data_IF_067924223914
#
_entry.id   IF_067924223914
#
_cell.length_a   1.000
_cell.length_b   1.000
_cell.length_c   1.000
_cell.angle_alpha   90.00
_cell.angle_beta   90.00
_cell.angle_gamma   90.00
#
_symmetry.space_group_name_H-M   'P 1'
#
loop_
_entity.id
_entity.type
_entity.pdbx_description
1 polymer ?
#
# COMPACT_ATOMS: atom_id res chain seq x y z
N UNK A 1 31.19 13.76 16.58
CA UNK A 1 30.13 12.99 17.38
C UNK A 1 30.12 13.86 18.71
N UNK A 2 29.19 14.07 19.02
CA UNK A 2 28.38 14.73 20.27
C UNK A 2 27.89 13.32 21.55
N UNK A 3 29.03 13.88 22.33
CA UNK A 3 28.92 12.96 23.44
C UNK A 3 27.98 13.62 24.60
N UNK A 4 26.77 13.07 24.87
CA UNK A 4 26.32 12.97 26.35
C UNK A 4 26.56 12.02 27.20
N UNK A 5 26.65 12.78 28.45
CA UNK A 5 26.75 11.67 29.96
C UNK A 5 25.33 11.94 30.76
N UNK A 6 24.89 10.62 30.91
CA UNK A 6 24.08 10.64 32.11
C UNK A 6 24.29 10.30 33.13
N UNK A 7 25.99 10.14 33.29
CA UNK A 7 26.58 9.96 35.11
C UNK A 7 26.18 11.04 36.10
N UNK A 8 25.92 12.17 35.26
CA UNK A 8 25.21 13.47 36.26
C UNK A 8 24.10 13.51 36.47
N UNK A 9 23.28 12.75 36.17
CA UNK A 9 21.93 12.70 36.59
C UNK A 9 21.51 11.30 37.62
N UNK A 10 22.51 10.48 37.50
CA UNK A 10 22.34 9.35 37.92
C UNK A 10 23.16 9.61 39.92
N UNK A 11 24.19 10.34 39.73
CA UNK A 11 24.73 10.95 40.96
C UNK A 11 23.73 11.97 41.43
N UNK A 12 23.01 12.72 41.01
CA UNK A 12 21.86 13.58 41.54
C UNK A 12 20.89 12.73 41.75
N UNK A 13 20.32 11.44 41.25
CA UNK A 13 19.32 10.56 42.27
C UNK A 13 20.47 9.95 42.96
N UNK A 14 21.08 9.91 43.60
CA UNK A 14 21.93 9.09 44.32
C UNK A 14 22.69 9.41 45.83
N UNK A 15 22.23 10.88 45.63
CA UNK A 15 23.12 11.86 46.64
C UNK A 15 22.62 11.85 48.07
N UNK A 16 21.08 11.94 47.98
CA UNK A 16 20.68 11.71 49.05
C UNK A 16 20.47 10.37 49.91
N UNK A 17 20.88 9.53 48.99
CA UNK A 17 20.94 7.85 49.69
C UNK A 17 22.40 7.07 50.08
N UNK A 18 23.33 7.98 48.82
CA UNK A 18 24.51 7.40 49.12
C UNK A 18 25.30 8.60 49.07
N UNK A 19 26.72 7.78 50.20
CA UNK A 19 27.40 9.44 50.41
C UNK A 19 28.83 9.09 49.23
N UNK A 20 29.37 10.16 48.49
CA UNK A 20 30.27 10.52 47.62
C UNK A 20 31.86 11.00 48.32
N UNK A 21 32.62 10.65 47.90
CA UNK A 21 33.70 10.82 48.14
C UNK A 21 33.78 12.60 47.34
N UNK A 22 34.87 13.53 47.87
CA UNK A 22 35.22 14.51 47.19
C UNK A 22 35.87 14.12 45.55
N UNK A 23 36.53 13.23 45.07
CA UNK A 23 37.20 13.73 44.17
C UNK A 23 35.93 12.67 43.18
N UNK A 24 34.63 11.67 43.89
CA UNK A 24 33.74 11.89 42.86
C UNK A 24 32.72 12.31 42.52
N UNK A 25 32.52 13.38 43.50
CA UNK A 25 31.71 14.56 42.69
C UNK A 25 32.40 15.41 41.94
N UNK A 26 33.83 15.35 42.43
CA UNK A 26 34.68 16.53 41.06
C UNK A 26 34.39 15.78 39.43
N UNK A 27 34.41 14.34 40.08
CA UNK A 27 34.05 13.44 38.30
C UNK A 27 33.11 13.88 37.63
N UNK A 28 31.77 13.89 38.04
CA UNK A 28 30.65 13.63 37.96
C UNK A 28 30.19 15.38 37.63
N UNK A 29 30.87 16.72 38.35
CA UNK A 29 30.67 17.86 37.99
C UNK A 29 31.51 18.02 36.48
N UNK A 30 32.92 17.50 36.34
CA UNK A 30 33.73 17.68 35.56
C UNK A 30 32.62 16.40 34.18
N UNK A 31 31.81 15.50 33.94
CA UNK A 31 31.13 14.78 33.21
C UNK A 31 30.24 15.73 32.87
N UNK A 32 29.01 16.54 33.67
CA UNK A 32 27.96 16.97 33.77
C UNK A 32 28.56 18.67 32.48
N UNK A 33 29.83 19.55 32.80
CA UNK A 33 30.59 20.05 32.26
C UNK A 33 30.52 20.01 30.72
N UNK A 34 31.23 18.83 30.73
CA UNK A 34 31.31 18.56 29.52
C UNK A 34 29.85 18.07 28.74
N UNK A 35 29.10 17.84 29.30
CA UNK A 35 27.55 17.21 28.72
C UNK A 35 26.79 18.75 27.93
N UNK A 36 27.29 19.63 28.95
CA UNK A 36 26.39 20.39 28.82
C UNK A 36 27.10 21.73 27.70
N UNK A 37 28.48 21.47 27.54
CA UNK A 37 29.58 22.01 26.58
C UNK A 37 29.29 21.41 25.04
N UNK A 38 28.87 20.37 25.03
CA UNK A 38 28.67 19.37 23.74
C UNK A 38 26.93 19.65 23.38
N UNK A 39 26.08 19.82 24.65
CA UNK A 39 25.24 20.29 24.14
C UNK A 39 24.70 21.44 23.33
N UNK A 40 25.33 22.78 23.83
CA UNK A 40 25.49 24.14 23.72
C UNK A 40 26.36 23.74 22.10
N UNK A 41 27.34 22.65 22.03
CA UNK A 41 27.72 23.06 20.49
C UNK A 41 27.11 22.14 19.76
N UNK A 42 26.10 21.04 19.63
CA UNK A 42 25.18 20.90 19.58
C UNK A 42 24.01 22.19 18.84
N UNK A 43 23.54 22.42 19.67
CA UNK A 43 22.53 23.52 19.74
C UNK A 43 23.14 25.01 18.51
N UNK A 44 24.27 25.49 18.74
CA UNK A 44 25.11 26.05 18.04
C UNK A 44 25.28 25.87 16.58
N UNK A 45 25.65 24.28 16.83
CA UNK A 45 25.74 24.02 14.98
C UNK A 45 24.54 23.86 14.78
N UNK A 46 23.81 23.43 14.91
CA UNK A 46 21.85 23.55 14.79
C UNK A 46 21.70 24.75 14.16
N UNK A 47 21.78 25.85 15.07
CA UNK A 47 21.13 26.92 14.84
C UNK A 47 22.03 28.03 13.93
N UNK A 48 23.15 27.40 13.36
CA UNK A 48 24.28 27.86 12.36
C UNK A 48 23.63 27.01 11.19
N UNK A 49 23.14 25.89 10.95
CA UNK A 49 22.34 25.67 10.05
C UNK A 49 21.15 26.21 9.29
N UNK A 50 21.34 26.22 8.15
CA UNK A 50 19.92 27.06 7.05
C UNK A 50 18.91 25.60 7.43
N UNK A 51 17.43 26.47 8.34
CA UNK A 51 16.48 25.75 8.19
C UNK A 51 16.24 25.05 7.32
N UNK A 52 16.05 23.87 7.17
CA UNK A 52 15.10 22.58 5.91
C UNK A 52 14.11 23.32 6.02
N UNK A 53 13.46 23.50 4.34
CA UNK A 53 12.56 23.75 3.52
C UNK A 53 11.29 22.68 4.54
N UNK A 54 10.46 22.73 5.44
CA UNK A 54 9.92 21.52 5.71
C UNK A 54 8.78 21.09 5.03
N UNK A 55 8.60 21.52 4.22
CA UNK A 55 7.91 21.82 3.14
C UNK A 55 8.38 20.16 2.51
N UNK A 56 9.57 20.86 2.12
CA UNK A 56 10.40 19.66 1.27
C UNK A 56 10.41 18.04 2.30
N UNK A 57 10.26 18.41 3.23
CA UNK A 57 10.56 17.03 4.03
C UNK A 57 8.64 16.23 4.21
N UNK A 58 7.95 17.04 4.45
CA UNK A 58 6.64 16.87 4.12
C UNK A 58 6.07 16.29 2.90
N UNK A 59 6.60 16.85 1.65
CA UNK A 59 6.36 16.94 0.24
C UNK A 59 7.11 15.03 0.59
N UNK A 60 8.42 14.76 0.17
CA UNK A 60 9.35 13.77 0.23
C UNK A 60 8.27 12.32 0.96
N UNK A 61 7.99 12.61 2.24
CA UNK A 61 7.20 11.57 2.98
C UNK A 61 5.27 11.45 2.25
N UNK A 62 5.01 12.68 1.38
CA UNK A 62 3.80 12.32 1.06
C UNK A 62 3.60 11.52 0.35
N UNK A 63 4.78 11.80 -1.03
CA UNK A 63 5.08 11.22 -2.52
C UNK A 63 5.37 9.95 -1.87
N UNK A 64 5.89 9.02 -0.95
CA UNK A 64 7.32 8.00 -0.59
C UNK A 64 5.32 7.35 -0.35
N UNK A 65 4.28 7.86 0.69
CA UNK A 65 2.99 7.34 0.93
C UNK A 65 2.22 7.05 -0.54
N UNK A 66 2.27 8.18 -0.99
CA UNK A 66 1.73 7.79 -2.17
C UNK A 66 1.91 6.73 -3.51
N UNK A 67 2.98 6.62 -3.03
CA UNK A 67 3.92 5.68 -4.01
C UNK A 67 3.46 4.18 -3.12
N UNK A 68 3.29 4.26 -2.37
CA UNK A 68 3.37 2.98 -1.44
C UNK A 68 1.57 2.14 -1.56
N UNK A 69 0.91 3.68 -1.09
CA UNK A 69 -0.77 3.10 -1.41
C UNK A 69 -1.27 2.65 -2.38
N UNK A 70 -0.27 3.13 -3.21
CA UNK A 70 -0.99 3.09 -4.79
C UNK A 70 -0.41 1.58 -5.58
N UNK A 71 0.42 1.02 -4.82
CA UNK A 71 1.13 -0.56 -5.19
C UNK A 71 0.10 -1.68 -4.92
N UNK A 72 -0.78 -1.41 -4.25
CA UNK A 72 -1.55 -2.09 -4.30
C UNK A 72 -2.60 -2.18 -5.34
N UNK A 73 -3.34 -1.31 -5.94
CA UNK A 73 -4.35 -0.46 -6.26
C UNK A 73 -3.47 -1.19 -7.77
N UNK A 74 -2.48 -1.05 -8.38
CA UNK A 74 -1.69 -0.78 -9.26
C UNK A 74 -1.92 -2.42 -9.87
N UNK A 75 -1.44 -3.37 -9.00
CA UNK A 75 -1.38 -5.30 -9.05
C UNK A 75 -3.78 -5.37 -8.93
N UNK A 76 -4.15 -5.00 -8.51
CA UNK A 76 -5.56 -5.09 -8.43
C UNK A 76 -6.17 -4.73 -9.93
N UNK A 77 -5.65 -3.42 -10.54
CA UNK A 77 -5.82 -2.75 -11.46
C UNK A 77 -5.28 -3.58 -12.98
N UNK A 78 -4.48 -4.42 -12.66
CA UNK A 78 -3.63 -4.91 -13.67
C UNK A 78 -4.58 -6.21 -14.06
N UNK A 79 -4.64 -6.74 -12.74
CA UNK A 79 -5.82 -8.20 -13.02
C UNK A 79 -6.89 -7.57 -13.77
N UNK A 80 -7.45 -6.52 -12.90
CA UNK A 80 -8.92 -6.42 -13.93
C UNK A 80 -9.08 -6.37 -15.37
N UNK A 81 -7.59 -5.27 -15.55
CA UNK A 81 -7.72 -4.96 -17.26
C UNK A 81 -7.86 -6.22 -17.99
N UNK A 82 -6.41 -7.28 -17.39
CA UNK A 82 -6.77 -8.18 -18.04
C UNK A 82 -7.44 -9.38 -18.15
N UNK A 83 -8.77 -9.23 -17.29
CA UNK A 83 -9.70 -10.06 -17.29
C UNK A 83 -10.58 -9.07 -18.31
N UNK A 84 -11.06 -8.63 -18.37
CA UNK A 84 -12.07 -7.43 -18.97
C UNK A 84 -11.38 -7.18 -20.46
N UNK A 85 -10.33 -7.89 -20.43
CA UNK A 85 -10.08 -8.04 -22.23
C UNK A 85 -9.96 -9.05 -22.48
N UNK A 86 -10.10 -10.14 -21.72
CA UNK A 86 -10.32 -11.59 -22.46
C UNK A 86 -11.97 -11.96 -22.22
N UNK A 87 -12.82 -11.52 -21.13
CA UNK A 87 -14.31 -11.35 -21.50
C UNK A 87 -14.89 -10.67 -22.44
N UNK A 88 -14.34 -9.24 -23.02
CA UNK A 88 -14.37 -8.56 -24.40
C UNK A 88 -14.05 -9.39 -25.59
N UNK A 89 -12.84 -10.41 -25.67
CA UNK A 89 -12.70 -10.90 -26.62
C UNK A 89 -13.31 -12.65 -26.72
N UNK A 90 -13.46 -12.75 -25.78
CA UNK A 90 -14.40 -14.29 -26.24
C UNK A 90 -15.78 -13.62 -26.19
N UNK A 91 -16.09 -12.50 -26.15
CA UNK A 91 -17.57 -12.22 -26.44
C UNK A 91 -17.42 -11.56 -28.27
N UNK A 92 -16.45 -10.92 -28.28
CA UNK A 92 -16.30 -10.67 -29.86
C UNK A 92 -16.06 -12.30 -30.68
N UNK A 93 -15.71 -13.27 -29.72
CA UNK A 93 -15.30 -14.88 -30.83
C UNK A 93 -17.31 -15.39 -30.96
N UNK A 94 -17.64 -14.75 -29.28
CA UNK A 94 -19.10 -15.56 -29.37
C UNK A 94 -20.47 -14.89 -30.23
N UNK A 95 -19.84 -13.67 -30.48
CA UNK A 95 -21.06 -12.77 -31.88
C UNK A 95 -20.80 -12.76 -33.13
N UNK A 96 -19.38 -13.65 -33.46
CA UNK A 96 -18.51 -13.29 -34.70
C UNK A 96 -18.92 -14.77 -35.21
N UNK A 97 -19.08 -16.11 -34.69
CA UNK A 97 -19.53 -17.36 -34.45
C UNK A 97 -20.79 -17.62 -34.25
N UNK A 98 -21.53 -16.76 -33.99
CA UNK A 98 -22.89 -17.21 -34.06
C UNK A 98 -23.92 -16.80 -35.04
N UNK A 99 -24.55 -17.55 -35.72
CA UNK A 99 -25.44 -17.77 -36.50
C UNK A 99 -27.00 -17.08 -36.44
N UNK A 100 -27.35 -16.67 -35.41
CA UNK A 100 -27.73 -16.15 -34.53
C UNK A 100 -28.41 -14.42 -35.05
N UNK A 101 -29.74 -13.92 -35.17
CA UNK A 101 -29.86 -12.54 -35.78
C UNK A 101 -29.95 -11.69 -34.33
N UNK A 102 -29.59 -9.94 -34.48
CA UNK A 102 -29.39 -9.54 -33.93
C UNK A 102 -29.99 -9.50 -32.58
N UNK A 103 -31.33 -9.55 -32.64
CA UNK A 103 -32.51 -9.55 -31.73
C UNK A 103 -32.45 -10.51 -31.10
N UNK A 104 -32.04 -11.65 -31.30
CA UNK A 104 -31.70 -13.17 -30.50
C UNK A 104 -30.54 -12.92 -29.53
N UNK A 105 -29.45 -11.80 -30.27
CA UNK A 105 -28.43 -11.45 -29.77
C UNK A 105 -28.76 -10.45 -28.51
N UNK A 106 -29.46 -9.86 -28.63
CA UNK A 106 -29.74 -8.30 -28.03
C UNK A 106 -29.30 -8.69 -26.30
N UNK A 107 -29.70 -9.34 -25.56
CA UNK A 107 -29.20 -9.29 -24.29
C UNK A 107 -27.89 -10.12 -24.44
N UNK A 108 -26.72 -10.41 -24.82
CA UNK A 108 -25.91 -10.88 -25.26
C UNK A 108 -25.13 -9.79 -26.45
N UNK A 109 -24.98 -8.66 -26.65
CA UNK A 109 -24.16 -7.75 -27.20
C UNK A 109 -23.74 -7.07 -26.03
N UNK A 110 -23.82 -6.64 -24.88
CA UNK A 110 -22.99 -6.29 -23.53
C UNK A 110 -22.37 -7.42 -23.44
N UNK A 111 -21.10 -6.71 -23.16
CA UNK A 111 -19.92 -7.59 -22.66
C UNK A 111 -19.95 -7.03 -21.10
N UNK A 112 -20.33 -7.97 -20.07
CA UNK A 112 -20.05 -8.21 -18.94
C UNK A 112 -18.49 -7.72 -18.44
N UNK A 113 -18.31 -6.88 -18.02
CA UNK A 113 -17.17 -6.42 -17.20
C UNK A 113 -16.89 -6.65 -16.22
N UNK A 114 -15.60 -7.68 -15.41
CA UNK A 114 -15.41 -7.53 -13.93
C UNK A 114 -15.20 -5.82 -13.53
N UNK A 115 -15.80 -5.71 -12.67
CA UNK A 115 -15.36 -4.23 -11.54
C UNK A 115 -15.31 -5.04 -9.98
N UNK A 116 -15.08 -3.38 -9.22
CA UNK A 116 -15.02 -4.13 -7.68
C UNK A 116 -15.22 -3.07 -7.04
N UNK A 117 -15.63 -2.83 -5.83
CA UNK A 117 -15.80 -2.23 -4.75
C UNK A 117 -15.19 -2.55 -3.24
N UNK A 118 -14.73 -1.42 -2.58
CA UNK A 118 -13.99 -1.59 -1.57
C UNK A 118 -14.99 -1.63 -0.54
N UNK A 119 -15.21 -2.56 0.81
CA UNK A 119 -14.96 -2.56 2.08
C UNK A 119 -14.46 -2.29 2.96
N UNK A 120 -14.51 -1.02 3.99
CA UNK A 120 -13.73 -0.99 5.10
C UNK A 120 -14.42 -2.10 5.82
N UNK A 121 -13.04 -2.12 6.44
CA UNK A 121 -13.45 -2.84 8.08
C UNK A 121 -13.45 -2.19 9.17
N UNK A 122 -14.11 -2.72 10.33
CA UNK A 122 -13.93 -1.60 11.89
C UNK A 122 -12.90 -1.76 12.36
N UNK A 123 -12.35 -2.92 12.40
CA UNK A 123 -10.74 -3.38 12.84
C UNK A 123 -9.98 -3.75 11.79
N UNK A 124 -9.05 -3.76 11.80
CA UNK A 124 -7.85 -4.26 11.46
C UNK A 124 -7.43 -5.56 11.71
N UNK A 125 -7.39 -6.87 10.69
CA UNK A 125 -6.87 -7.86 11.15
C UNK A 125 -6.24 -8.60 10.65
N UNK A 126 -5.32 -9.53 10.72
CA UNK A 126 -4.93 -10.39 10.22
C UNK A 126 -4.89 -11.43 9.63
N UNK A 127 -4.91 -11.82 8.29
CA UNK A 127 -5.63 -13.17 7.89
C UNK A 127 -4.25 -14.08 7.47
N UNK A 128 -4.61 -14.89 7.40
CA UNK A 128 -3.48 -15.56 6.81
C UNK A 128 -3.94 -16.21 4.87
N UNK A 129 -3.24 -16.36 3.73
CA UNK A 129 -2.76 -16.03 2.69
C UNK A 129 -2.10 -17.63 1.99
N UNK A 130 -1.82 -18.01 2.93
CA UNK A 130 -1.81 -19.71 2.66
C UNK A 130 -2.89 -20.29 2.12
N UNK A 131 -2.22 -21.18 1.30
CA UNK A 131 -3.21 -22.22 0.39
C UNK A 131 -4.05 -22.61 1.59
N UNK A 132 -3.68 -23.35 2.60
CA UNK A 132 -4.35 -23.82 3.66
C UNK A 132 -5.19 -23.33 4.35
N UNK A 133 -5.42 -22.07 3.98
CA UNK A 133 -6.23 -21.36 4.79
C UNK A 133 -7.01 -20.08 4.00
N UNK A 134 -7.47 -20.75 3.38
CA UNK A 134 -8.38 -19.75 2.55
C UNK A 134 -9.21 -20.28 1.64
N UNK A 135 -10.20 -19.91 1.21
CA UNK A 135 -11.78 -20.55 0.70
C UNK A 135 -11.70 -19.68 -0.85
N UNK A 136 -11.78 -21.07 -1.38
CA UNK A 136 -12.50 -20.20 -3.02
C UNK A 136 -14.15 -19.97 -2.55
N UNK A 137 -14.89 -18.79 -3.22
CA UNK A 137 -15.94 -18.11 -2.76
C UNK A 137 -16.36 -17.92 -4.61
N UNK A 138 -18.02 -18.57 -4.95
CA UNK A 138 -17.97 -18.58 -5.90
C UNK A 138 -19.35 -17.67 -6.08
N UNK A 139 -18.67 -16.46 -6.63
CA UNK A 139 -19.74 -15.26 -6.75
C UNK A 139 -20.85 -15.35 -7.84
N UNK A 140 -20.19 -16.17 -9.07
CA UNK A 140 -21.26 -16.77 -10.25
C UNK A 140 -20.50 -17.65 -10.58
N UNK A 141 -21.28 -18.15 -11.75
CA UNK A 141 -20.71 -19.41 -12.78
C UNK A 141 -19.09 -19.31 -13.26
N UNK A 142 -18.33 -17.96 -13.15
CA UNK A 142 -17.29 -17.85 -13.72
C UNK A 142 -15.82 -17.13 -12.71
N UNK A 143 -16.29 -16.61 -11.39
CA UNK A 143 -15.61 -15.96 -10.77
C UNK A 143 -15.32 -16.70 -9.31
N UNK A 144 -14.47 -17.38 -8.81
CA UNK A 144 -13.58 -17.63 -7.45
C UNK A 144 -12.91 -16.65 -7.23
N UNK A 145 -13.19 -15.83 -5.80
CA UNK A 145 -13.00 -15.54 -5.00
C UNK A 145 -11.97 -15.91 -3.99
N UNK A 146 -11.01 -15.08 -4.00
CA UNK A 146 -9.88 -15.87 -3.27
C UNK A 146 -10.97 -15.00 -1.16
N UNK A 147 -11.44 -16.05 -0.29
CA UNK A 147 -12.24 -15.34 0.87
C UNK A 147 -10.68 -16.16 1.87
N UNK A 148 -10.35 -14.85 2.36
CA UNK A 148 -9.50 -15.15 3.31
C UNK A 148 -9.94 -15.23 5.19
N UNK A 149 -10.91 -16.99 4.67
CA UNK A 149 -11.77 -17.58 6.04
C UNK A 149 -11.01 -17.68 7.25
N UNK A 150 -9.89 -17.97 7.20
CA UNK A 150 -8.77 -17.80 8.70
C UNK A 150 -8.60 -16.25 8.86
N UNK A 151 -9.21 -15.81 9.49
CA UNK A 151 -9.37 -14.56 10.50
C UNK A 151 -7.95 -14.90 11.29
N UNK A 152 -6.83 -15.02 11.50
CA UNK A 152 -5.89 -15.12 12.51
C UNK A 152 -5.94 -14.00 13.50
N UNK A 153 -6.12 -13.27 13.53
CA UNK A 153 -6.60 -12.50 14.53
C UNK A 153 -7.74 -11.31 14.15
N UNK A 154 -8.59 -11.16 15.08
CA UNK A 154 -9.71 -10.40 14.78
C UNK A 154 -9.76 -8.82 14.40
N UNK A 155 -9.20 -8.74 15.49
CA UNK A 155 -8.73 -7.67 16.07
C UNK A 155 -7.88 -7.14 16.43
N UNK A 156 -6.69 -6.62 15.42
CA UNK A 156 -5.06 -6.54 15.47
C UNK A 156 -4.52 -5.06 15.82
N UNK A 157 -4.02 -4.70 17.15
CA UNK A 157 -3.96 -3.50 17.46
C UNK A 157 -2.41 -3.68 17.32
N UNK A 158 -1.93 -4.05 17.09
CA UNK A 158 -0.19 -3.73 16.55
C UNK A 158 -0.18 -2.72 15.53
N UNK A 159 0.53 -1.72 16.40
CA UNK A 159 1.12 -0.57 15.48
C UNK A 159 2.05 -0.92 14.44
N UNK A 160 0.97 -0.64 12.62
CA UNK A 160 1.76 -0.51 11.52
C UNK A 160 1.94 1.21 11.48
N UNK A 161 3.23 1.56 10.70
CA UNK A 161 3.30 2.45 10.06
C UNK A 161 3.29 2.38 8.68
N UNK A 162 2.34 1.43 8.32
CA UNK A 162 1.91 0.99 6.93
C UNK A 162 0.92 -0.85 7.01
N UNK A 163 -0.49 0.03 6.42
CA UNK A 163 -1.02 -1.40 6.69
C UNK A 163 -1.30 -1.83 5.11
N UNK A 164 -1.80 -2.94 5.13
CA UNK A 164 -2.07 -4.03 4.25
C UNK A 164 -0.48 -4.23 2.81
N UNK A 165 0.88 -4.13 3.82
CA UNK A 165 1.98 -4.48 3.22
C UNK A 165 2.24 -6.30 3.54
N UNK A 166 2.22 -6.37 2.24
CA UNK A 166 2.66 -8.40 2.23
C UNK A 166 4.69 -8.57 3.33
N UNK A 167 4.72 -9.53 3.99
CA UNK A 167 6.06 -10.21 4.32
C UNK A 167 6.07 -8.55 5.46
N UNK A 168 5.37 -7.82 5.80
CA UNK A 168 5.63 -6.91 7.02
C UNK A 168 5.94 -7.76 8.30
N UNK A 169 7.24 -7.45 8.14
CA UNK A 169 7.96 -7.75 9.58
C UNK A 169 7.40 -7.49 10.86
N UNK A 170 6.69 -6.54 10.97
CA UNK A 170 5.69 -6.27 12.73
C UNK A 170 4.81 -7.12 12.62
N UNK A 171 4.40 -7.99 12.11
CA UNK A 171 3.58 -8.98 11.80
C UNK A 171 3.76 -9.99 13.19
N UNK A 172 5.00 -10.03 13.48
CA UNK A 172 5.79 -10.70 14.62
C UNK A 172 5.23 -10.72 15.55
N UNK A 173 4.53 -9.25 15.66
CA UNK A 173 4.27 -8.65 17.29
C UNK A 173 2.83 -8.39 17.03
N UNK A 174 2.18 -9.57 16.30
CA UNK A 174 0.46 -9.60 16.17
C UNK A 174 0.13 -10.49 17.27
N UNK A 175 -0.44 -10.62 18.10
CA UNK A 175 -0.91 -11.26 19.65
C UNK A 175 -1.40 -12.88 18.49
N UNK A 176 -1.54 -13.42 17.18
CA UNK A 176 -1.40 -14.26 16.90
C UNK A 176 -0.26 -14.92 16.62
N UNK A 177 0.55 -14.37 16.42
CA UNK A 177 2.01 -14.87 16.02
C UNK A 177 3.04 -14.98 17.18
N UNK A 178 3.66 -16.44 17.44
CA UNK A 178 4.58 -16.92 18.02
C UNK A 178 6.02 -15.83 17.83
N UNK A 179 6.43 -15.40 18.91
CA UNK A 179 7.94 -14.60 18.63
C UNK A 179 8.83 -15.54 18.55
N UNK A 180 8.94 -16.46 19.38
CA UNK A 180 9.94 -17.51 18.85
C UNK A 180 9.08 -18.97 18.00
N UNK A 181 10.05 -18.58 16.72
CA UNK A 181 9.86 -19.64 15.15
C UNK A 181 8.91 -18.90 14.64
N UNK A 182 7.87 -17.58 14.79
CA UNK A 182 7.32 -16.87 14.14
C UNK A 182 5.90 -17.63 13.72
N UNK A 183 5.85 -18.92 14.21
CA UNK A 183 4.34 -19.68 13.50
C UNK A 183 3.08 -18.81 14.24
N UNK A 184 1.94 -18.84 13.68
CA UNK A 184 1.14 -18.55 14.53
C UNK A 184 0.49 -19.68 14.69
N UNK A 185 -0.58 -19.08 16.03
CA UNK A 185 -1.39 -20.22 16.99
C UNK A 185 -2.42 -20.84 16.50
N UNK A 186 -3.00 -19.87 15.19
CA UNK A 186 -4.39 -19.83 14.45
C UNK A 186 -4.33 -20.95 13.95
N UNK A 187 -3.66 -21.00 12.78
CA UNK A 187 -3.13 -21.40 11.78
C UNK A 187 -1.85 -22.36 11.34
N UNK A 188 -1.01 -22.39 12.16
CA UNK A 188 0.43 -23.03 12.19
C UNK A 188 1.09 -22.45 10.83
N UNK A 189 0.90 -21.40 10.19
CA UNK A 189 1.46 -20.82 9.20
C UNK A 189 2.40 -20.21 9.71
N UNK A 190 3.80 -19.68 8.82
CA UNK A 190 4.55 -18.49 9.25
C UNK A 190 4.39 -17.22 9.26
N UNK A 191 4.83 -16.19 10.03
CA UNK A 191 4.15 -14.96 9.75
C UNK A 191 4.18 -14.33 8.53
N UNK A 192 4.93 -14.88 7.56
CA UNK A 192 5.63 -14.27 5.88
C UNK A 192 4.04 -14.85 5.01
N UNK A 193 3.26 -15.33 6.04
CA UNK A 193 2.17 -16.15 5.33
C UNK A 193 0.77 -15.28 5.62
N UNK A 194 1.24 -14.31 6.35
CA UNK A 194 0.32 -13.29 6.86
C UNK A 194 0.02 -11.62 6.27
N UNK A 195 -1.37 -11.46 5.88
CA UNK A 195 -1.50 -9.85 5.51
C UNK A 195 -2.00 -9.47 6.87
N UNK A 196 -1.75 -8.33 6.94
CA UNK A 196 -2.90 -7.41 8.21
C UNK A 196 -3.39 -6.41 6.75
N UNK A 197 -5.11 -7.03 6.93
CA UNK A 197 -5.79 -6.16 6.11
C UNK A 197 -6.35 -5.03 7.24
N UNK A 198 -7.08 -3.81 6.30
CA UNK A 198 -8.00 -2.53 6.59
C UNK A 198 -9.06 -2.64 6.02
N UNK A 199 -9.31 -2.97 4.73
CA UNK A 199 -10.11 -2.87 3.84
C UNK A 199 -10.44 -4.33 2.99
N UNK A 200 -11.96 -4.22 2.17
CA UNK A 200 -11.32 -5.56 1.27
C UNK A 200 -12.07 -5.42 0.50
N UNK A 201 -11.61 -5.91 -1.11
CA UNK A 201 -11.92 -6.00 -2.24
C UNK A 201 -12.96 -6.76 -2.33
N UNK A 202 -13.91 -6.60 -2.93
CA UNK A 202 -15.31 -7.17 -3.33
C UNK A 202 -15.81 -7.03 -4.87
N UNK A 203 -15.33 -8.10 -5.81
CA UNK A 203 -15.62 -8.34 -6.59
C UNK A 203 -17.14 -8.24 -7.40
N UNK A 204 -17.52 -7.61 -8.68
CA UNK A 204 -18.94 -7.55 -8.91
C UNK A 204 -18.81 -8.00 -10.50
N UNK A 205 -19.71 -8.29 -11.10
CA UNK A 205 -19.61 -8.26 -12.83
C UNK A 205 -20.56 -6.96 -12.47
N UNK A 206 -20.87 -6.06 -13.90
CA UNK A 206 -21.95 -5.29 -14.60
C UNK A 206 -21.53 -5.02 -15.62
N UNK A 207 -22.71 -5.14 -16.97
CA UNK A 207 -22.80 -5.23 -17.89
C UNK A 207 -23.16 -3.88 -17.95
N UNK A 208 -22.19 -3.79 -18.85
CA UNK A 208 -21.60 -2.12 -19.76
C UNK A 208 -22.59 -2.04 -20.73
N UNK A 209 -23.88 -1.41 -20.52
CA UNK A 209 -24.63 -0.92 -21.81
C UNK A 209 -23.79 0.36 -22.16
N UNK A 210 -23.28 -0.22 -23.16
CA UNK A 210 -22.41 0.94 -24.27
C UNK A 210 -23.60 1.60 -25.03
N UNK A 211 -23.94 2.82 -24.76
CA UNK A 211 -24.82 3.93 -25.81
C UNK A 211 -24.77 3.90 -27.37
N UNK A 212 -23.31 3.79 -27.62
CA UNK A 212 -23.04 3.76 -29.03
C UNK A 212 -23.41 2.04 -29.54
N UNK A 213 -23.67 0.97 -28.54
CA UNK A 213 -23.84 -0.04 -29.34
C UNK A 213 -25.27 -0.16 -29.31
N UNK A 214 -26.40 0.30 -28.23
CA UNK A 214 -27.50 0.56 -28.21
C UNK A 214 -27.71 1.49 -29.67
N UNK A 215 -27.45 2.61 -30.26
CA UNK A 215 -27.62 3.30 -30.94
C UNK A 215 -26.95 2.62 -32.39
N UNK A 216 -26.00 1.60 -32.77
CA UNK A 216 -25.53 1.27 -33.55
C UNK A 216 -27.24 -0.01 -33.57
N UNK A 217 -27.42 -0.87 -32.56
CA UNK A 217 -28.47 -1.54 -32.73
C UNK A 217 -30.08 -1.04 -33.54
N UNK A 218 -30.13 0.66 -33.01
CA UNK A 218 -31.27 1.18 -33.45
C UNK A 218 -31.56 1.56 -35.07
N UNK A 219 -30.60 1.57 -35.58
CA UNK A 219 -30.44 1.90 -37.17
C UNK A 219 -30.94 0.65 -38.17
N UNK A 220 -31.60 0.44 -39.19
CA UNK A 220 -32.00 -0.22 -39.91
C UNK A 220 -30.67 -1.17 -40.42
N UNK A 221 -30.23 -1.33 -40.36
CA UNK A 221 -28.96 -2.30 -41.09
C UNK A 221 -29.40 -3.85 -40.83
N UNK A 222 -28.40 -4.45 -41.45
CA UNK A 222 -28.79 -5.62 -41.64
C UNK A 222 -27.93 -6.26 -40.70
N UNK A 223 -28.69 -7.73 -40.00
CA UNK A 223 -27.81 -8.43 -38.59
C UNK A 223 -26.48 -8.14 -38.89
N UNK A 224 -25.65 -8.82 -39.96
CA UNK A 224 -24.24 -8.92 -40.60
C UNK A 224 -23.39 -7.46 -39.92
N UNK A 225 -24.24 -6.15 -40.39
CA UNK A 225 -23.62 -4.84 -40.29
C UNK A 225 -23.71 -4.51 -38.89
N UNK A 226 -24.61 -5.04 -38.19
CA UNK A 226 -25.20 -4.64 -36.52
C UNK A 226 -23.90 -5.85 -35.80
N UNK A 227 -23.45 -6.64 -36.26
CA UNK A 227 -22.54 -7.62 -36.23
C UNK A 227 -21.23 -7.06 -35.72
N UNK A 228 -20.97 -6.30 -37.05
CA UNK A 228 -19.30 -5.80 -37.66
C UNK A 228 -18.95 -4.88 -36.38
N UNK A 229 -20.44 -4.22 -36.11
CA UNK A 229 -20.18 -2.77 -35.74
C UNK A 229 -20.22 -2.83 -34.24
N UNK A 230 -21.49 -3.52 -33.62
CA UNK A 230 -20.87 -4.39 -31.98
C UNK A 230 -19.24 -4.67 -31.71
N UNK A 231 -19.28 -5.43 -32.60
CA UNK A 231 -17.11 -6.19 -32.60
C UNK A 231 -16.21 -5.03 -32.45
N UNK A 232 -16.41 -3.94 -33.24
CA UNK A 232 -15.72 -2.16 -33.49
C UNK A 232 -15.79 -1.89 -31.99
N UNK A 233 -16.60 -1.89 -31.61
CA UNK A 233 -17.33 -0.67 -30.19
C UNK A 233 -15.92 -1.77 -29.04
N UNK A 234 -16.11 -2.80 -29.12
CA UNK A 234 -15.47 -3.79 -28.38
C UNK A 234 -14.33 -4.06 -28.77
N UNK A 235 -13.77 -4.24 -29.75
CA UNK A 235 -12.02 -3.70 -30.14
C UNK A 235 -12.12 -2.15 -29.30
N UNK A 236 -12.36 -0.90 -29.84
CA UNK A 236 -11.78 0.04 -28.87
C UNK A 236 -12.08 0.21 -27.55
N UNK A 237 -13.14 -0.73 -27.28
CA UNK A 237 -12.97 -0.30 -25.62
C UNK A 237 -11.36 -1.45 -25.16
N UNK A 238 -11.30 -2.82 -25.86
CA UNK A 238 -9.88 -3.33 -25.75
C UNK A 238 -9.02 -2.41 -25.93
N UNK A 239 -8.44 -1.54 -26.86
CA UNK A 239 -7.79 -0.65 -27.28
C UNK A 239 -7.62 0.55 -25.98
N UNK A 240 -8.84 0.71 -25.74
CA UNK A 240 -9.06 1.87 -24.32
C UNK A 240 -8.09 1.27 -23.19
N UNK A 241 -8.74 -0.24 -22.67
CA UNK A 241 -8.21 -0.61 -21.91
C UNK A 241 -6.34 -1.01 -21.71
N UNK A 242 -6.30 -1.10 -23.26
CA UNK A 242 -4.52 -1.50 -23.38
C UNK A 242 -4.10 0.19 -22.96
N UNK A 243 -4.20 1.13 -23.79
CA UNK A 243 -3.43 2.48 -23.14
C UNK A 243 -3.74 2.65 -22.06
N UNK A 244 -4.52 2.45 -21.39
CA UNK A 244 -4.64 2.31 -19.98
C UNK A 244 -3.60 1.95 -19.43
N UNK A 245 -3.56 0.44 -19.05
CA UNK A 245 -2.56 -0.25 -18.77
C UNK A 245 -1.26 -0.19 -19.00
N UNK A 246 -0.70 0.65 -20.38
CA UNK A 246 0.37 1.08 -20.62
C UNK A 246 1.12 2.43 -19.77
N UNK A 247 -0.28 3.53 -19.52
CA UNK A 247 0.00 4.25 -19.10
C UNK A 247 0.37 4.26 -17.49
N UNK A 248 -0.31 2.95 -16.11
CA UNK A 248 -0.14 3.10 -15.30
C UNK A 248 0.63 2.04 -14.98
N UNK A 249 1.68 1.72 -16.23
CA UNK A 249 2.37 0.92 -16.11
C UNK A 249 3.85 1.60 -15.79
N UNK A 250 3.87 2.60 -16.86
CA UNK A 250 4.30 4.03 -17.15
C UNK A 250 4.98 4.52 -15.75
N UNK A 251 3.89 5.19 -14.91
CA UNK A 251 3.54 5.68 -13.94
C UNK A 251 4.37 4.88 -12.98
N UNK A 252 3.86 3.53 -12.91
CA UNK A 252 4.19 2.82 -11.31
C UNK A 252 5.94 2.45 -11.67
N UNK A 253 6.26 2.71 -12.71
CA UNK A 253 7.95 2.53 -13.09
C UNK A 253 8.48 3.92 -12.76
N UNK A 254 7.82 4.92 -12.66
CA UNK A 254 8.21 6.28 -12.37
C UNK A 254 8.38 6.17 -10.76
N UNK A 255 7.28 5.89 -10.17
CA UNK A 255 6.67 5.66 -8.78
C UNK A 255 8.23 4.99 -8.12
N UNK A 256 8.62 3.97 -8.93
CA UNK A 256 9.49 2.84 -8.33
C UNK A 256 11.00 3.77 -8.29
N UNK A 257 10.99 4.17 -9.69
CA UNK A 257 12.29 4.98 -9.59
C UNK A 257 12.25 5.93 -8.57
N UNK A 258 11.51 7.04 -8.69
CA UNK A 258 11.25 7.99 -6.67
C UNK A 258 11.58 7.05 -6.03
N UNK A 259 11.52 6.02 -5.60
CA UNK A 259 11.51 5.16 -4.50
C UNK A 259 12.84 4.84 -4.01
N UNK A 260 13.52 4.35 -5.16
CA UNK A 260 14.95 3.74 -5.06
C UNK A 260 15.75 5.61 -4.99
N UNK A 261 15.69 6.04 -6.13
CA UNK A 261 16.85 6.84 -5.97
C UNK A 261 16.65 7.80 -4.07
N UNK A 262 15.41 7.68 -3.28
CA UNK A 262 15.25 8.37 -2.57
C UNK A 262 15.31 7.34 -1.07
N UNK A 263 15.86 6.10 -1.42
CA UNK A 263 15.80 5.37 -0.67
C UNK A 263 17.27 4.89 0.11
N UNK A 264 16.88 5.11 2.17
CA UNK A 264 18.04 5.48 2.54
C UNK A 264 18.72 3.85 3.15
N UNK A 265 17.53 2.81 2.81
CA UNK A 265 17.96 1.36 2.66
C UNK A 265 17.80 0.58 2.15
N UNK A 266 17.99 -0.44 1.42
CA UNK A 266 18.03 -1.59 0.86
C UNK A 266 15.96 -1.08 0.04
N UNK A 267 15.98 -0.96 -0.77
CA UNK A 267 14.32 -0.96 -1.71
C UNK A 267 13.71 -2.17 -1.86
N UNK A 268 12.84 -2.05 -1.15
CA UNK A 268 11.70 -3.31 -1.18
C UNK A 268 10.87 -3.08 -2.47
N UNK A 269 10.20 -3.28 -3.45
CA UNK A 269 9.12 -3.29 -4.42
C UNK A 269 7.65 -3.31 -3.88
N UNK A 270 7.18 -2.86 -3.22
CA UNK A 270 6.09 -3.03 -2.86
C UNK A 270 4.94 -3.63 -3.87
N UNK A 271 5.10 -2.77 -5.56
CA UNK A 271 4.18 -3.34 -6.22
C UNK A 271 4.53 -4.18 -6.45
N UNK A 272 5.83 -4.89 -6.56
CA UNK A 272 5.78 -6.38 -7.00
C UNK A 272 5.41 -7.56 -6.14
N UNK A 273 5.81 -7.21 -4.57
CA UNK A 273 4.90 -8.35 -3.45
C UNK A 273 3.22 -8.37 -4.01
N UNK A 274 2.88 -6.92 -4.25
CA UNK A 274 1.33 -7.53 -4.78
C UNK A 274 1.25 -7.95 -6.18
N UNK A 275 2.00 -8.46 -7.20
CA UNK A 275 1.91 -8.89 -8.17
C UNK A 275 1.72 -10.50 -7.76
N UNK A 276 3.05 -10.70 -6.94
CA UNK A 276 3.47 -12.08 -6.50
C UNK A 276 1.71 -12.53 -5.93
N UNK A 277 1.18 -11.78 -4.98
CA UNK A 277 0.10 -12.13 -4.23
C UNK A 277 -0.99 -12.42 -5.11
N UNK A 278 -0.98 -11.74 -6.12
CA UNK A 278 -1.96 -11.84 -7.34
C UNK A 278 -1.37 -12.97 -7.99
N UNK A 279 -0.38 -13.31 -8.42
CA UNK A 279 -0.08 -14.45 -9.28
C UNK A 279 -0.03 -15.78 -8.20
N UNK A 280 -0.17 -15.87 -6.99
CA UNK A 280 -0.40 -16.79 -5.99
C UNK A 280 -1.68 -17.21 -6.08
N UNK A 281 -2.59 -16.14 -5.63
CA UNK A 281 -4.20 -16.31 -5.60
C UNK A 281 -4.36 -17.42 -7.33
N UNK A 282 -4.33 -16.65 -8.04
CA UNK A 282 -4.62 -17.34 -9.72
C UNK A 282 -3.70 -18.68 -9.65
N UNK A 283 -2.37 -19.29 -9.08
CA UNK A 283 -2.03 -20.40 -8.81
C UNK A 283 -3.48 -21.42 -8.10
N UNK A 284 -3.63 -20.32 -7.20
CA UNK A 284 -4.71 -21.58 -6.03
C UNK A 284 -5.76 -21.78 -7.03
N UNK A 285 -6.70 -20.80 -7.48
CA UNK A 285 -7.69 -20.98 -8.49
C UNK A 285 -7.11 -22.07 -9.49
N UNK A 286 -6.34 -21.97 -10.28
CA UNK A 286 -5.65 -22.87 -11.29
C UNK A 286 -5.76 -24.59 -10.49
N UNK A 287 -5.01 -24.68 -9.41
CA UNK A 287 -4.71 -26.21 -8.77
C UNK A 287 -6.73 -26.38 -8.24
N UNK A 288 -7.48 -25.70 -7.89
CA UNK A 288 -8.38 -25.99 -7.41
C UNK A 288 -9.48 -26.94 -8.60
N UNK A 289 -9.61 -25.76 -9.59
CA UNK A 289 -9.95 -26.09 -10.93
C UNK A 289 -9.11 -26.20 -11.86
N UNK A 290 -8.28 -26.90 -11.77
CA UNK A 290 -7.52 -26.84 -13.14
C UNK A 290 -7.54 -27.43 -14.55
N UNK A 291 -9.40 -27.94 -14.72
CA UNK A 291 -9.94 -27.88 -15.95
C UNK A 291 -10.71 -27.14 -16.44
N UNK A 292 -10.92 -26.31 -16.08
CA UNK A 292 -11.80 -24.90 -16.33
C UNK A 292 -11.03 -23.69 -15.79
N UNK A 293 -9.84 -23.61 -15.72
CA UNK A 293 -9.12 -22.65 -15.47
C UNK A 293 -8.66 -21.73 -16.54
N UNK A 294 -8.67 -20.77 -16.78
CA UNK A 294 -8.33 -19.92 -18.09
C UNK A 294 -6.67 -19.22 -17.28
N UNK A 295 -5.91 -19.87 -18.01
CA UNK A 295 -4.38 -20.06 -17.88
C UNK A 295 -3.94 -18.46 -18.63
N UNK A 296 -4.66 -17.72 -19.25
CA UNK A 296 -4.32 -16.78 -19.80
C UNK A 296 -4.25 -15.20 -18.78
N UNK A 297 -4.85 -15.44 -17.94
CA UNK A 297 -4.72 -14.15 -16.81
C UNK A 297 -3.22 -14.66 -15.92
N UNK A 298 -3.33 -15.67 -15.80
CA UNK A 298 -1.99 -16.31 -14.43
C UNK A 298 -0.14 -15.77 -15.69
N UNK A 299 -0.97 -16.37 -16.61
CA UNK A 299 0.65 -16.00 -18.22
C UNK A 299 0.81 -14.39 -18.06
N UNK A 300 -1.03 -13.79 -17.92
CA UNK A 300 -0.26 -12.29 -18.27
C UNK A 300 -0.04 -11.61 -17.39
N UNK A 301 0.04 -11.97 -16.06
CA UNK A 301 0.25 -11.71 -15.02
C UNK A 301 2.09 -11.62 -14.46
N UNK A 302 2.45 -12.85 -14.82
CA UNK A 302 3.39 -13.47 -15.05
C UNK A 302 4.54 -13.07 -15.87
N UNK A 303 4.39 -12.31 -17.17
CA UNK A 303 4.81 -11.62 -17.85
C UNK A 303 4.99 -10.35 -17.69
N UNK A 304 3.58 -9.61 -17.37
CA UNK A 304 4.11 -8.02 -16.32
C UNK A 304 4.85 -8.20 -15.48
N UNK A 305 5.08 -9.34 -14.71
CA UNK A 305 5.89 -8.82 -13.99
C UNK A 305 7.71 -9.29 -14.13
N UNK A 306 7.31 -9.95 -15.00
CA UNK A 306 8.90 -10.25 -15.85
C UNK A 306 9.24 -8.99 -16.97
N UNK A 307 8.12 -8.44 -17.15
CA UNK A 307 8.65 -7.28 -18.26
C UNK A 307 9.14 -5.78 -16.82
N UNK A 308 7.99 -5.76 -16.15
CA UNK A 308 8.35 -4.69 -14.93
C UNK A 308 9.88 -4.87 -14.82
N UNK A 309 9.75 -5.70 -13.97
CA UNK A 309 11.37 -6.10 -13.14
C UNK A 309 12.43 -5.92 -14.19
N UNK A 310 12.27 -6.23 -15.14
CA UNK A 310 13.39 -5.96 -16.26
C UNK A 310 13.73 -4.19 -16.90
N UNK A 311 12.33 -3.54 -16.52
CA UNK A 311 12.94 -2.38 -16.63
C UNK A 311 12.99 -1.74 -15.12
N UNK A 312 12.93 -2.20 -14.37
CA UNK A 312 13.17 -1.79 -12.77
C UNK A 312 15.14 -1.84 -12.73
N UNK A 313 15.47 -2.96 -12.97
CA UNK A 313 16.81 -2.82 -13.75
C UNK A 313 17.74 -1.84 -14.56
N UNK A 314 16.81 -1.35 -15.22
CA UNK A 314 17.07 -0.39 -16.30
C UNK A 314 17.91 1.20 -15.62
N UNK A 315 16.07 1.10 -14.70
CA UNK A 315 15.94 2.64 -14.39
C UNK A 315 17.17 2.48 -12.85
N UNK A 316 17.53 1.27 -12.35
CA UNK A 316 18.90 1.26 -11.47
C UNK A 316 20.55 1.70 -11.74
N UNK A 317 20.25 0.95 -13.19
CA UNK A 317 21.52 1.52 -13.91
C UNK A 317 21.31 3.25 -13.96
N UNK A 318 20.04 3.76 -14.65
CA UNK A 318 20.05 5.13 -14.62
C UNK A 318 20.04 5.75 -13.78
N UNK A 319 19.59 5.53 -12.08
CA UNK A 319 19.97 6.45 -11.32
C UNK A 319 21.39 6.15 -10.79
N UNK A 320 22.25 5.13 -11.22
CA UNK A 320 23.50 4.69 -10.44
C UNK A 320 24.24 5.92 -11.20
N UNK A 321 24.26 6.24 -12.82
CA UNK A 321 24.88 6.99 -13.35
C UNK A 321 24.55 8.34 -13.05
N UNK A 322 23.35 8.87 -12.25
CA UNK A 322 22.72 10.00 -12.15
C UNK A 322 22.04 10.66 -13.57
N UNK A 323 21.57 9.73 -14.50
CA UNK A 323 21.33 10.04 -15.59
C UNK A 323 19.34 10.40 -15.40
N UNK A 324 18.94 10.22 -14.43
CA UNK A 324 17.24 10.17 -14.40
C UNK A 324 16.86 10.60 -13.38
N UNK A 325 15.99 11.61 -12.70
CA UNK A 325 15.65 11.49 -11.61
C UNK A 325 14.21 12.30 -11.51
N UNK A 326 13.12 11.98 -10.25
CA UNK A 326 12.00 12.14 -9.94
C UNK A 326 11.98 13.31 -8.72
N UNK A 327 10.87 14.21 -9.02
CA UNK A 327 10.78 14.84 -7.72
C UNK A 327 9.52 14.60 -6.97
N UNK A 328 9.09 15.30 -5.83
CA UNK A 328 8.29 15.00 -5.48
C UNK A 328 6.80 15.38 -6.01
N UNK A 329 7.20 16.64 -6.58
CA UNK A 329 5.63 17.63 -7.30
C UNK A 329 5.43 16.37 -8.36
N UNK A 330 6.78 15.96 -9.21
CA UNK A 330 5.99 14.99 -10.68
C UNK A 330 5.50 13.63 -9.96
N UNK A 331 5.71 13.13 -8.81
CA UNK A 331 4.76 12.14 -8.19
C UNK A 331 3.28 12.71 -7.92
N UNK A 332 2.71 13.94 -7.83
CA UNK A 332 1.66 14.64 -7.19
C UNK A 332 0.90 14.88 -8.95
N UNK A 333 2.06 15.06 -9.66
CA UNK A 333 1.64 15.07 -11.35
C UNK A 333 1.32 13.57 -11.73
N UNK A 334 2.11 13.34 -11.76
CA UNK A 334 1.96 11.58 -12.42
C UNK A 334 0.50 10.96 -11.80
N UNK A 335 0.19 11.14 -10.08
CA UNK A 335 -1.04 10.73 -9.45
C UNK A 335 -2.03 11.34 -9.88
N UNK A 336 -1.82 12.53 -9.97
CA UNK A 336 -3.20 13.40 -11.46
C UNK A 336 -3.43 12.43 -12.39
N UNK A 337 -2.87 12.36 -12.99
CA UNK A 337 -2.79 11.54 -14.63
C UNK A 337 -3.34 10.04 -14.50
N UNK A 338 -2.78 9.76 -13.05
CA UNK A 338 -3.63 7.89 -13.23
C UNK A 338 -5.39 8.19 -12.72
N UNK A 339 -5.49 9.39 -11.72
CA UNK A 339 -7.11 9.60 -11.63
C UNK A 339 -7.87 10.16 -12.99
N UNK A 340 -7.34 10.90 -13.72
CA UNK A 340 -7.63 11.38 -15.30
C UNK A 340 -7.88 10.38 -16.12
N UNK A 341 -7.78 9.06 -16.02
CA UNK A 341 -7.90 7.94 -16.42
C UNK A 341 -9.14 7.39 -16.78
N UNK A 342 -9.90 7.79 -18.11
CA UNK A 342 -11.17 7.77 -18.10
C UNK A 342 -11.91 6.14 -17.48
N UNK A 343 -11.97 4.99 -17.41
CA UNK A 343 -12.15 3.84 -17.45
C UNK A 343 -11.76 3.73 -15.85
N UNK A 344 -10.44 3.70 -15.54
CA UNK A 344 -9.62 3.22 -14.05
C UNK A 344 -9.17 3.92 -12.93
N UNK A 345 -9.02 5.43 -13.51
CA UNK A 345 -8.47 6.17 -12.87
C UNK A 345 -10.10 6.73 -11.72
N UNK A 346 -11.18 6.52 -11.47
CA UNK A 346 -11.77 6.46 -10.55
C UNK A 346 -11.88 5.44 -9.53
N UNK A 347 -11.32 4.80 -10.10
CA UNK A 347 -11.15 2.89 -9.51
C UNK A 347 -9.88 3.09 -8.14
N UNK A 348 -8.81 3.70 -9.36
CA UNK A 348 -7.76 4.15 -8.46
C UNK A 348 -7.64 4.83 -7.33
N UNK A 349 -8.19 5.96 -7.92
CA UNK A 349 -8.71 6.99 -6.48
C UNK A 349 -9.68 6.21 -5.18
N UNK A 350 -11.00 5.59 -5.23
CA UNK A 350 -11.36 5.39 -4.54
C UNK A 350 -10.34 3.94 -3.78
N UNK A 351 -9.59 3.23 -4.49
CA UNK A 351 -9.10 2.38 -3.76
C UNK A 351 -7.60 3.18 -2.84
N UNK A 352 -7.00 3.98 -2.89
CA UNK A 352 -6.43 4.28 -2.42
C UNK A 352 -6.84 5.52 -1.06
N UNK A 353 -8.08 5.98 -1.42
CA UNK A 353 -8.93 6.75 -0.78
C UNK A 353 -9.57 6.00 0.72
N UNK A 354 -9.64 4.53 0.27
CA UNK A 354 -10.08 3.70 1.06
C UNK A 354 -8.64 3.29 2.57
N UNK A 355 -7.70 3.46 1.32
CA UNK A 355 -6.29 2.48 1.99
C UNK A 355 -6.23 4.02 2.79
N UNK A 356 -6.08 4.85 2.60
CA UNK A 356 -5.49 6.40 3.56
C UNK A 356 -6.88 6.39 4.53
N UNK A 357 -7.91 6.34 4.36
CA UNK A 357 -9.33 6.55 5.70
C UNK A 357 -9.07 5.30 6.26
N UNK A 358 -8.98 3.85 5.92
CA UNK A 358 -8.27 2.86 6.74
C UNK A 358 -7.13 2.99 7.70
N UNK A 359 -6.30 3.23 7.14
CA UNK A 359 -5.04 3.40 8.49
C UNK A 359 -5.00 4.56 9.13
N UNK A 360 -5.95 5.92 8.81
CA UNK A 360 -5.88 7.03 9.59
C UNK A 360 -6.90 6.55 11.07
N UNK A 361 -8.26 5.45 10.49
CA UNK A 361 -9.01 4.91 11.37
C UNK A 361 -8.50 4.17 12.31
N UNK A 362 -7.58 3.08 11.71
CA UNK A 362 -6.67 2.30 12.66
C UNK A 362 -5.80 2.91 13.53
N UNK A 363 -5.35 4.16 13.75
CA UNK A 363 -4.48 4.93 14.21
C UNK A 363 -5.19 5.12 15.51
N UNK A 364 -6.70 5.47 15.40
CA UNK A 364 -6.95 6.33 16.72
C UNK A 364 -7.55 4.63 17.60
N UNK A 365 -7.27 3.72 17.08
CA UNK A 365 -7.92 2.57 18.21
C UNK A 365 -6.70 2.81 19.41
N UNK A 366 -4.85 3.50 18.64
CA UNK A 366 -4.02 3.09 19.15
C UNK A 366 -3.65 4.56 20.32
N UNK A 367 -4.54 5.93 19.68
CA UNK A 367 -4.31 6.94 21.17
C UNK A 367 -4.15 7.01 22.04
N UNK A 368 -3.46 7.05 22.53
CA UNK A 368 -3.44 7.18 24.45
C UNK A 368 -3.49 8.53 24.18
N UNK A 369 -4.61 8.77 24.73
CA UNK A 369 -4.47 10.33 25.15
C UNK A 369 -4.25 10.95 27.30
N UNK A 370 -2.64 10.61 26.98
CA UNK A 370 -2.81 11.67 28.19
C UNK A 370 -3.18 12.23 28.50
N UNK A 371 -4.11 11.96 29.56
CA UNK A 371 -4.78 13.48 30.46
C UNK A 371 -3.83 13.55 31.78
N UNK A 372 -3.41 14.67 31.91
CA UNK A 372 -2.39 14.91 33.09
C UNK A 372 -3.41 15.07 34.26
N UNK A 373 -3.26 14.27 35.43
CA UNK A 373 -3.68 14.02 36.49
C UNK A 373 -4.61 15.40 36.89
N UNK A 374 -5.72 15.93 37.62
CA UNK A 374 -6.55 17.06 37.61
C UNK A 374 -6.01 17.76 39.13
N UNK A 375 -5.42 16.86 39.80
CA UNK A 375 -4.60 17.21 41.36
C UNK A 375 -3.50 17.57 41.87
N UNK A 376 -2.46 17.96 41.32
CA UNK A 376 -1.74 18.89 42.47
C UNK A 376 -1.54 20.09 42.08
N UNK A 377 -1.79 21.37 42.80
CA UNK A 377 -1.05 22.45 42.57
C UNK A 377 0.09 22.41 43.33
N UNK A 378 1.05 21.62 42.27
CA UNK A 378 2.45 21.88 42.25
C UNK A 378 2.97 23.53 41.54
N UNK A 379 2.88 24.69 42.49
CA UNK A 379 3.18 25.64 42.28
C UNK A 379 5.22 25.41 41.85
N UNK A 380 5.55 25.58 40.96
CA UNK A 380 7.01 25.27 40.38
C UNK A 380 7.81 26.02 41.16
N UNK A 381 7.49 27.44 41.16
CA UNK A 381 8.19 28.32 42.45
C UNK A 381 8.53 28.13 44.01
N UNK A 382 8.11 27.26 44.35
CA UNK A 382 8.11 26.78 45.66
C UNK A 382 9.09 25.33 45.91
N UNK A 383 9.67 25.03 44.83
CA UNK A 383 10.63 23.88 44.70
C UNK A 383 11.86 24.55 44.56
N UNK A 384 12.74 24.02 46.02
CA UNK A 384 13.94 24.04 46.42
C UNK A 384 14.43 24.39 45.13
N UNK A 385 15.08 23.57 44.36
CA UNK A 385 15.12 23.61 43.10
C UNK A 385 15.20 24.62 42.09
N UNK A 386 14.43 26.05 42.15
CA UNK A 386 14.16 26.96 41.78
C UNK A 386 15.54 27.81 42.52
N UNK A 387 15.83 27.74 43.84
CA UNK A 387 16.52 28.50 44.21
C UNK A 387 17.98 28.68 43.91
N UNK A 388 18.48 26.72 43.57
CA UNK A 388 19.89 26.77 43.25
C UNK A 388 20.41 27.26 41.51
N UNK A 389 19.12 27.14 41.16
CA UNK A 389 19.44 27.08 39.09
C UNK A 389 19.01 28.48 38.86
N UNK A 390 18.35 29.29 39.72
CA UNK A 390 17.62 30.80 39.08
C UNK A 390 18.53 31.88 39.13
N UNK A 391 19.79 32.05 39.29
CA UNK A 391 20.69 32.35 39.17
C UNK A 391 21.64 32.51 38.05
N UNK A 392 21.06 32.88 36.81
CA UNK A 392 22.18 32.85 35.45
C UNK A 392 20.99 32.81 34.51
N UNK A 393 19.97 34.00 34.09
CA UNK A 393 19.11 33.97 32.95
C UNK A 393 20.24 35.88 32.87
#
# INVERSE_FOLDING_TARGET
>A
MYCFDNESFRYLAAIKEVKFTQNEEQNFAESWKRSVDESLRLIEYLVKRQPHIVEDTLSLNNSRNTVLLLSKPFAEIERLIQKNIILIKEKQEEINNSSKTIEELKGKLYASQLDFETRKLDYPRTVCTNISCIELLQVNDDIDLIDYVKHCCKNCYVRFTKYDEINNKMLFFCSAIKLIGGKCKVCGCHWDKHMHVTYEIMYKYNDIIDENVELQISEKKSDQENKRAVIVVHQNRIDQLQKEREKIKEISLKFTQFSRQNAIAAYNDAYVDYLDLCIKEEKIKRNANSRHYDERILRGLEATKEDYLKQVEVIKQEIENNDSSITPNEIADLEKQLYDLPINGPKLKKLKYEAERSEADALRYTENHFKPPVSSKTNFMSNQFAKFFGKGW
#
